data_IF_341533144458
#
_entry.id   IF_341533144458
#
_cell.length_a   1.000
_cell.length_b   1.000
_cell.length_c   1.000
_cell.angle_alpha   90.00
_cell.angle_beta   90.00
_cell.angle_gamma   90.00
#
_symmetry.space_group_name_H-M   'P 1'
#
loop_
_entity.id
_entity.type
_entity.pdbx_description
1 polymer ?
#
# COMPACT_ATOMS: atom_id res chain seq x y z
N UNK A 1 -19.10 -23.66 1.42
CA UNK A 1 -18.81 -22.44 1.34
C UNK A 1 -18.64 -22.11 2.78
N UNK A 2 -17.28 -21.52 2.86
CA UNK A 2 -17.04 -20.78 4.39
C UNK A 2 -17.84 -19.19 4.60
N UNK A 3 -18.73 -19.59 5.05
CA UNK A 3 -19.02 -18.04 5.72
C UNK A 3 -18.28 -17.07 6.31
N UNK A 4 -18.13 -16.01 5.97
CA UNK A 4 -17.05 -14.83 6.88
C UNK A 4 -18.16 -14.89 7.72
N UNK A 5 -17.10 -14.31 9.31
CA UNK A 5 -17.31 -14.06 10.14
C UNK A 5 -17.64 -12.42 10.45
N UNK A 6 -19.19 -12.03 10.34
CA UNK A 6 -19.43 -10.88 10.82
C UNK A 6 -19.49 -10.43 11.91
N UNK A 7 -19.64 -9.42 12.40
CA UNK A 7 -19.09 -8.88 13.66
C UNK A 7 -19.06 -7.57 13.78
N UNK A 8 -19.93 -7.24 15.27
CA UNK A 8 -20.25 -5.59 15.24
C UNK A 8 -19.36 -5.19 16.13
N UNK A 9 -18.77 -3.77 15.84
CA UNK A 9 -17.67 -3.19 16.68
C UNK A 9 -18.59 -2.76 17.98
N UNK A 10 -17.88 -3.30 19.31
CA UNK A 10 -18.93 -3.20 20.62
C UNK A 10 -18.56 -1.41 21.23
N UNK A 11 -17.80 -0.38 20.12
CA UNK A 11 -17.95 0.69 20.22
C UNK A 11 -18.61 1.60 19.42
N UNK A 12 -18.12 1.40 18.32
CA UNK A 12 -19.18 2.02 17.42
C UNK A 12 -20.25 1.94 16.59
N UNK A 13 -20.63 0.25 16.93
CA UNK A 13 -21.80 -0.36 16.42
C UNK A 13 -22.22 -0.68 15.06
N UNK A 14 -20.68 -0.45 14.37
CA UNK A 14 -20.22 -0.32 13.14
C UNK A 14 -20.52 -2.09 12.51
N UNK A 15 -20.81 -2.69 11.34
CA UNK A 15 -20.61 -3.82 11.42
C UNK A 15 -19.44 -3.86 10.18
N UNK A 16 -18.81 -5.10 10.84
CA UNK A 16 -17.52 -5.52 9.60
C UNK A 16 -17.00 -6.92 9.61
N UNK A 17 -16.84 -7.50 8.33
CA UNK A 17 -16.43 -8.56 7.84
C UNK A 17 -15.15 -8.84 8.15
N UNK A 18 -14.66 -10.26 8.91
CA UNK A 18 -13.49 -11.09 8.73
C UNK A 18 -13.54 -12.11 7.45
N UNK A 19 -12.53 -11.81 6.63
CA UNK A 19 -12.89 -12.75 5.15
C UNK A 19 -11.81 -13.49 5.06
N UNK A 20 -11.04 -13.78 6.36
CA UNK A 20 -10.10 -14.87 6.60
C UNK A 20 -10.38 -15.50 8.36
N UNK A 21 -10.17 -16.93 7.58
CA UNK A 21 -10.48 -17.71 9.32
C UNK A 21 -9.21 -17.34 10.19
N UNK A 22 -9.74 -17.35 11.19
CA UNK A 22 -9.13 -17.09 12.87
C UNK A 22 -7.46 -18.05 12.76
N UNK A 23 -7.85 -18.77 12.93
CA UNK A 23 -6.64 -20.31 12.56
C UNK A 23 -5.53 -19.50 11.03
N UNK A 24 -5.32 -19.05 10.68
CA UNK A 24 -4.79 -18.32 9.19
C UNK A 24 -4.09 -17.22 9.63
N UNK A 25 -3.02 -16.63 9.67
CA UNK A 25 -2.33 -15.91 9.90
C UNK A 25 -2.27 -15.53 8.16
N UNK A 26 -3.01 -14.11 8.23
CA UNK A 26 -3.48 -13.42 6.64
C UNK A 26 -3.10 -12.06 7.45
N UNK A 27 -2.36 -11.23 6.33
CA UNK A 27 -2.49 -9.58 6.41
C UNK A 27 -2.60 -8.90 5.06
N UNK A 28 -3.06 -7.77 4.90
CA UNK A 28 -3.86 -7.06 3.53
C UNK A 28 -2.45 -7.01 3.17
N UNK A 29 -2.63 -6.41 2.22
CA UNK A 29 -1.05 -5.56 1.62
C UNK A 29 -0.80 -4.16 1.92
N UNK A 30 0.15 -3.60 1.48
CA UNK A 30 0.70 -2.40 2.22
C UNK A 30 -0.75 -1.15 1.81
N UNK A 31 -0.83 -0.29 2.28
CA UNK A 31 -1.93 0.82 2.28
C UNK A 31 -1.61 1.48 0.99
N UNK A 32 -0.54 1.94 1.01
CA UNK A 32 -0.12 2.46 -0.54
C UNK A 32 -0.41 1.75 -1.78
N UNK A 33 -0.78 0.34 -1.70
CA UNK A 33 -1.26 -1.08 -3.14
C UNK A 33 -2.62 -1.07 -2.80
N UNK A 34 -3.15 -1.23 -4.33
CA UNK A 34 -4.36 -1.53 -4.66
C UNK A 34 -4.71 -3.20 -3.80
N UNK A 35 -5.94 -3.53 -2.87
CA UNK A 35 -6.15 -4.72 -2.85
C UNK A 35 -7.25 -5.28 -3.47
N UNK A 36 -8.14 -4.19 -4.48
CA UNK A 36 -9.05 -5.15 -4.68
C UNK A 36 -8.92 -4.88 -6.67
N UNK A 37 -9.81 -6.16 -7.58
CA UNK A 37 -9.42 -6.00 -8.32
C UNK A 37 -10.67 -4.58 -9.25
N UNK A 38 -10.25 -4.43 -10.58
CA UNK A 38 -11.07 -3.41 -11.05
C UNK A 38 -12.60 -3.47 -10.86
N UNK A 39 -13.22 -4.56 -10.60
CA UNK A 39 -14.81 -4.57 -10.54
C UNK A 39 -15.05 -4.72 -9.07
N UNK A 40 -13.92 -4.81 -8.02
CA UNK A 40 -14.46 -4.63 -6.47
C UNK A 40 -14.79 -6.36 -6.25
N UNK A 41 -15.00 -7.04 -6.87
CA UNK A 41 -15.62 -8.44 -6.58
C UNK A 41 -14.33 -9.75 -5.59
N UNK A 42 -13.02 -9.33 -6.21
CA UNK A 42 -12.44 -10.03 -5.58
C UNK A 42 -11.23 -9.38 -4.75
N UNK A 43 -10.54 -9.53 -3.46
CA UNK A 43 -9.33 -9.10 -2.45
C UNK A 43 -8.55 -9.98 -2.78
N UNK A 44 -7.20 -9.39 -3.00
CA UNK A 44 -5.78 -9.96 -2.70
C UNK A 44 -5.34 -9.46 -0.99
N UNK A 45 -4.65 -10.64 -0.98
CA UNK A 45 -4.04 -10.46 0.69
C UNK A 45 -3.07 -11.87 0.61
N UNK A 46 -2.22 -11.73 1.79
CA UNK A 46 -1.16 -12.35 1.76
C UNK A 46 -1.54 -13.48 3.34
N UNK A 47 -1.08 -14.43 2.82
CA UNK A 47 -1.76 -15.52 3.86
C UNK A 47 0.02 -16.68 4.07
N UNK A 48 0.08 -16.80 5.45
CA UNK A 48 1.69 -17.31 6.05
C UNK A 48 1.85 -18.66 6.28
N UNK A 49 1.29 -19.53 5.51
CA UNK A 49 2.01 -21.19 5.91
C UNK A 49 3.07 -20.80 7.07
N UNK A 50 3.08 -22.27 7.11
CA UNK A 50 4.51 -22.62 7.70
C UNK A 50 5.34 -23.09 6.59
N UNK A 51 6.58 -22.34 6.48
CA UNK A 51 7.68 -22.33 5.75
C UNK A 51 7.18 -21.06 4.45
N UNK A 52 6.58 -20.50 4.38
CA UNK A 52 6.48 -19.85 3.08
C UNK A 52 5.51 -17.99 3.44
N UNK A 53 5.51 -18.03 2.28
CA UNK A 53 4.15 -16.42 2.37
C UNK A 53 3.12 -16.77 0.67
N UNK A 54 2.21 -16.87 0.77
CA UNK A 54 1.50 -16.80 -0.08
C UNK A 54 0.84 -15.58 -0.57
N UNK A 55 0.50 -15.49 -2.31
CA UNK A 55 -0.55 -14.41 -2.44
C UNK A 55 -2.13 -15.12 -2.78
N UNK A 56 -2.83 -14.64 -2.49
CA UNK A 56 -4.33 -15.29 -2.47
C UNK A 56 -5.19 -14.44 -2.91
N UNK A 57 -6.07 -14.87 -3.54
CA UNK A 57 -7.06 -13.80 -4.37
C UNK A 57 -8.45 -14.71 -3.45
N UNK A 58 -9.27 -13.87 -2.88
CA UNK A 58 -10.70 -14.44 -3.00
C UNK A 58 -11.52 -13.69 -3.59
N UNK A 59 -12.57 -14.40 -3.69
CA UNK A 59 -14.42 -13.92 -4.68
C UNK A 59 -14.59 -13.57 -3.05
N UNK A 60 -14.94 -12.17 -3.00
CA UNK A 60 -16.08 -11.78 -2.19
C UNK A 60 -17.52 -12.13 -1.97
N UNK A 61 -18.36 -12.78 -3.16
CA UNK A 61 -19.50 -13.31 -3.22
C UNK A 61 -19.87 -14.81 -2.46
N UNK A 62 -18.93 -15.37 -3.03
CA UNK A 62 -18.71 -16.96 -2.52
C UNK A 62 -17.82 -17.26 -1.42
N UNK A 63 -16.68 -16.64 -1.52
CA UNK A 63 -15.68 -17.40 -0.43
C UNK A 63 -15.12 -18.15 -0.97
N UNK A 64 -14.82 -18.12 -2.36
CA UNK A 64 -13.69 -19.09 -2.92
C UNK A 64 -12.16 -18.46 -3.41
N UNK A 65 -11.20 -19.24 -2.92
CA UNK A 65 -9.99 -18.67 -3.01
C UNK A 65 -9.19 -19.30 -4.02
N UNK A 66 -8.10 -18.62 -4.56
CA UNK A 66 -7.22 -19.10 -5.21
C UNK A 66 -5.74 -18.85 -4.51
N UNK A 67 -4.87 -19.27 -4.47
CA UNK A 67 -3.34 -19.07 -4.44
C UNK A 67 -3.04 -18.63 -5.43
N UNK A 68 -2.27 -17.39 -6.27
CA UNK A 68 -1.62 -16.75 -7.74
C UNK A 68 -0.34 -17.16 -7.08
N UNK A 69 0.34 -17.25 -5.91
CA UNK A 69 1.77 -17.28 -6.04
C UNK A 69 2.09 -17.40 -4.77
N UNK A 70 3.19 -18.55 -4.98
CA UNK A 70 3.66 -19.28 -3.59
C UNK A 70 5.35 -18.84 -3.55
N UNK A 71 5.79 -18.00 -2.25
CA UNK A 71 7.37 -18.07 -2.00
C UNK A 71 8.30 -20.05 -2.63
N UNK A 72 7.17 -20.70 -2.05
CA UNK A 72 7.72 -22.43 -2.19
C UNK A 72 8.22 -22.42 -3.36
N UNK A 73 7.38 -21.76 -4.56
CA UNK A 73 7.78 -21.87 -6.10
C UNK A 73 8.83 -20.64 -6.22
N UNK A 74 9.29 -20.09 -5.78
CA UNK A 74 10.83 -18.99 -5.36
C UNK A 74 9.92 -17.90 -5.93
N UNK A 75 8.94 -17.46 -5.97
CA UNK A 75 8.00 -16.02 -5.85
C UNK A 75 8.41 -15.29 -4.97
N UNK A 76 9.18 -13.91 -4.71
CA UNK A 76 9.35 -12.81 -3.63
C UNK A 76 7.80 -12.37 -3.75
N UNK A 77 6.93 -12.81 -2.75
CA UNK A 77 5.52 -12.19 -2.71
C UNK A 77 5.40 -11.03 -2.13
N UNK A 78 6.65 -10.53 -1.20
CA UNK A 78 6.91 -9.20 -0.93
C UNK A 78 7.08 -7.91 -1.64
N UNK A 79 7.29 -8.27 -2.97
CA UNK A 79 7.23 -7.57 -3.85
C UNK A 79 6.23 -7.17 -5.14
N UNK A 80 5.15 -7.77 -4.56
CA UNK A 80 3.71 -7.49 -5.26
C UNK A 80 3.26 -6.72 -4.86
N UNK A 81 2.81 -6.20 -5.95
CA UNK A 81 1.76 -4.75 -6.47
C UNK A 81 0.68 -5.14 -7.55
N UNK A 82 -0.69 -4.59 -7.14
CA UNK A 82 -1.38 -4.89 -8.09
C UNK A 82 -1.43 -3.65 -9.20
N UNK A 83 -1.69 -3.60 -10.31
CA UNK A 83 -1.81 -2.24 -11.18
C UNK A 83 -3.24 -1.58 -10.57
N UNK A 84 -3.36 -0.33 -11.37
CA UNK A 84 -4.38 0.62 -10.73
C UNK A 84 -5.65 0.40 -11.27
N UNK A 85 -5.43 0.18 -12.40
CA UNK A 85 -6.82 0.32 -13.32
C UNK A 85 -6.83 -1.09 -13.99
N UNK A 86 -6.26 -1.80 -13.91
CA UNK A 86 -6.25 -3.71 -14.30
C UNK A 86 -5.96 -4.06 -13.47
N UNK A 87 -6.05 -5.89 -13.66
CA UNK A 87 -6.01 -6.86 -12.88
C UNK A 87 -5.22 -7.63 -13.05
N UNK A 88 -4.05 -6.58 -13.51
CA UNK A 88 -2.23 -7.26 -13.46
C UNK A 88 -1.42 -7.08 -12.37
N UNK A 89 -1.19 -7.41 -11.92
CA UNK A 89 0.09 -7.73 -10.40
C UNK A 89 1.33 -7.65 -10.99
N UNK A 90 2.43 -7.32 -10.15
CA UNK A 90 3.87 -7.44 -10.76
C UNK A 90 4.33 -7.69 -9.62
N UNK A 91 5.26 -8.93 -9.51
CA UNK A 91 6.49 -9.71 -8.69
C UNK A 91 7.29 -10.48 -9.17
N UNK A 92 8.72 -10.19 -8.55
CA UNK A 92 9.98 -10.93 -8.25
C UNK A 92 9.66 -12.54 -8.81
N UNK A 93 10.56 -13.12 -9.50
CA UNK A 93 11.05 -14.53 -9.03
C UNK A 93 12.21 -14.43 -9.98
N UNK A 94 13.29 -15.15 -8.61
CA UNK A 94 15.03 -15.06 -8.72
C UNK A 94 14.70 -13.63 -9.38
N UNK A 95 15.93 -13.03 -10.30
CA UNK A 95 16.42 -12.39 -10.68
C UNK A 95 15.47 -11.41 -12.08
N UNK A 96 14.01 -11.59 -12.04
CA UNK A 96 13.38 -11.39 -13.14
C UNK A 96 12.13 -10.94 -12.43
N UNK A 97 11.23 -9.98 -13.07
CA UNK A 97 10.04 -9.36 -12.95
C UNK A 97 9.04 -9.71 -13.81
N UNK A 98 7.93 -10.50 -13.55
CA UNK A 98 6.66 -10.73 -14.27
C UNK A 98 5.93 -9.81 -13.53
N UNK A 99 4.67 -9.72 -15.05
CA UNK A 99 3.46 -9.53 -14.49
C UNK A 99 2.04 -10.63 -14.33
N UNK A 100 2.03 -10.89 -13.36
CA UNK A 100 0.61 -11.63 -12.93
C UNK A 100 -0.67 -11.20 -13.35
N UNK A 101 -1.60 -12.29 -14.21
CA UNK A 101 -2.91 -12.49 -14.69
C UNK A 101 -3.68 -12.62 -13.63
N UNK A 102 -4.45 -11.74 -12.77
CA UNK A 102 -5.44 -12.20 -12.09
C UNK A 102 -6.54 -13.20 -12.32
N UNK A 103 -6.96 -13.41 -13.42
CA UNK A 103 -8.26 -14.21 -13.61
C UNK A 103 -7.72 -15.61 -13.69
N UNK A 104 -6.63 -15.44 -14.60
CA UNK A 104 -5.92 -16.63 -14.91
C UNK A 104 -5.19 -17.45 -13.99
N UNK A 105 -4.27 -16.21 -13.27
CA UNK A 105 -3.43 -16.75 -12.56
C UNK A 105 -1.41 -17.15 -13.58
N UNK A 106 -1.89 -16.75 -15.05
CA UNK A 106 -0.61 -16.89 -15.87
C UNK A 106 0.22 -16.09 -15.32
N UNK A 107 1.50 -15.95 -15.02
CA UNK A 107 2.72 -15.16 -15.62
C UNK A 107 3.21 -15.04 -16.70
N UNK A 108 3.93 -13.97 -16.75
CA UNK A 108 4.49 -13.13 -18.38
C UNK A 108 5.26 -12.66 -17.90
N UNK A 109 6.62 -13.05 -17.93
CA UNK A 109 7.91 -12.66 -17.95
C UNK A 109 8.11 -10.74 -18.82
N UNK A 110 8.55 -9.95 -18.04
CA UNK A 110 8.65 -8.64 -18.38
C UNK A 110 9.94 -8.25 -18.71
N UNK A 111 11.02 -8.58 -17.90
CA UNK A 111 12.42 -7.51 -17.86
C UNK A 111 13.12 -8.16 -16.05
N UNK A 112 14.70 -8.60 -16.56
CA UNK A 112 15.61 -9.13 -15.74
C UNK A 112 15.52 -7.63 -14.48
N UNK A 113 16.06 -7.81 -13.33
CA UNK A 113 16.67 -7.14 -12.02
C UNK A 113 17.95 -6.47 -12.63
N UNK A 114 18.02 -5.38 -11.90
CA UNK A 114 19.26 -5.08 -11.20
C UNK A 114 20.43 -6.05 -11.13
N UNK A 115 21.78 -6.45 -11.53
CA UNK A 115 22.30 -7.45 -11.70
C UNK A 115 22.53 -7.98 -9.75
N UNK A 116 21.87 -9.07 -9.21
CA UNK A 116 21.96 -9.41 -8.06
C UNK A 116 21.39 -8.95 -7.15
N UNK A 117 20.66 -7.92 -7.47
CA UNK A 117 20.20 -7.04 -6.66
C UNK A 117 18.77 -7.17 -5.59
N UNK A 118 18.78 -7.08 -4.79
CA UNK A 118 17.47 -7.08 -3.76
C UNK A 118 16.65 -6.05 -3.44
N UNK A 119 15.07 -6.03 -4.04
CA UNK A 119 14.15 -5.12 -3.80
C UNK A 119 14.06 -4.73 -2.55
N UNK A 120 13.86 -3.78 -2.71
CA UNK A 120 13.51 -3.00 -0.99
C UNK A 120 11.76 -2.33 -0.95
N UNK A 121 11.02 -3.25 -1.95
CA UNK A 121 9.93 -2.86 -1.35
C UNK A 121 8.94 -3.10 -2.60
N UNK A 122 7.45 -3.09 -2.84
CA UNK A 122 6.39 -3.89 -3.44
C UNK A 122 6.28 -2.90 -4.90
N UNK A 123 5.89 -3.33 -6.16
CA UNK A 123 5.73 -2.67 -7.49
C UNK A 123 4.10 -0.98 -7.08
N UNK A 124 4.54 -0.63 -8.05
CA UNK A 124 3.50 0.21 -8.02
C UNK A 124 3.58 0.54 -9.77
N UNK A 125 2.08 1.04 -10.52
CA UNK A 125 2.56 0.86 -11.94
C UNK A 125 2.35 2.65 -12.13
N UNK A 126 2.84 3.18 -12.78
CA UNK A 126 2.67 4.53 -13.30
C UNK A 126 1.16 4.09 -14.43
N UNK A 127 0.83 5.70 -15.07
CA UNK A 127 -0.03 5.67 -15.87
C UNK A 127 -0.31 4.90 -16.88
N UNK A 128 0.99 4.52 -18.01
CA UNK A 128 1.36 3.60 -18.67
C UNK A 128 1.98 2.46 -18.95
N UNK A 129 2.09 2.37 -17.37
CA UNK A 129 2.20 0.86 -16.51
C UNK A 129 3.96 0.27 -16.76
N UNK A 130 4.45 1.85 -16.59
CA UNK A 130 6.29 1.81 -16.10
C UNK A 130 6.28 1.50 -14.78
N UNK A 131 7.43 0.67 -14.25
CA UNK A 131 7.65 -0.42 -13.08
C UNK A 131 8.91 0.39 -12.16
N UNK A 132 8.89 1.49 -11.82
CA UNK A 132 9.74 1.79 -10.65
C UNK A 132 10.06 1.15 -9.39
N UNK A 133 11.20 0.64 -9.26
CA UNK A 133 11.06 0.04 -7.77
C UNK A 133 12.88 0.40 -7.42
N UNK A 134 12.95 0.04 -5.54
CA UNK A 134 14.44 0.68 -5.14
C UNK A 134 14.33 -0.59 -4.56
N UNK A 135 16.23 -0.67 -5.14
CA UNK A 135 17.25 -2.13 -4.99
C UNK A 135 18.19 -2.01 -3.91
N UNK A 136 18.56 -2.76 -3.42
CA UNK A 136 20.06 -2.91 -2.71
C UNK A 136 20.73 -3.59 -3.78
N UNK A 137 22.06 -3.31 -4.26
CA UNK A 137 22.63 -3.75 -4.96
C UNK A 137 24.06 -4.73 -4.51
N UNK A 138 24.46 -5.18 -5.28
CA UNK A 138 25.34 -6.86 -4.22
C UNK A 138 26.55 -6.09 -3.88
N UNK A 139 27.03 -5.13 -4.21
CA UNK A 139 28.14 -3.84 -3.31
C UNK A 139 27.96 -2.98 -1.90
N UNK A 140 26.48 -3.47 -2.03
CA UNK A 140 25.50 -2.47 -0.90
C UNK A 140 25.26 -1.20 -1.21
N UNK A 141 24.88 -0.79 -2.15
CA UNK A 141 24.60 0.80 -2.84
C UNK A 141 23.30 0.25 -2.92
N UNK A 142 22.32 1.39 -2.60
CA UNK A 142 20.91 1.49 -3.16
C UNK A 142 20.62 1.80 -4.68
N UNK A 143 19.51 1.59 -5.51
CA UNK A 143 19.13 2.51 -6.28
C UNK A 143 18.11 2.04 -6.61
N UNK A 144 17.40 3.42 -7.19
CA UNK A 144 16.59 3.30 -7.82
C UNK A 144 15.85 3.10 -9.45
N UNK A 145 15.90 2.15 -9.62
CA UNK A 145 15.51 1.44 -10.92
C UNK A 145 14.17 1.78 -11.87
N UNK A 146 13.91 1.46 -13.03
CA UNK A 146 12.80 1.57 -13.54
C UNK A 146 12.78 0.72 -14.73
N UNK A 147 11.71 -0.40 -14.41
CA UNK A 147 11.24 -1.08 -15.50
C UNK A 147 10.47 -0.67 -16.66
N UNK A 148 10.32 -1.20 -17.79
CA UNK A 148 9.62 -0.67 -18.95
C UNK A 148 9.05 -2.40 -19.27
N UNK A 149 7.76 -2.55 -19.35
CA UNK A 149 7.52 -3.74 -19.98
C UNK A 149 7.31 -3.76 -21.40
N UNK A 150 6.95 -2.65 -22.24
CA UNK A 150 7.63 -3.00 -23.74
C UNK A 150 8.65 -3.09 -24.46
N UNK A 151 9.55 -2.47 -23.67
CA UNK A 151 11.31 -2.83 -23.82
C UNK A 151 11.38 -4.07 -23.25
N UNK A 152 11.02 -4.42 -22.43
CA UNK A 152 11.73 -5.86 -21.39
C UNK A 152 12.84 -5.39 -20.84
N UNK A 153 13.01 -4.33 -20.46
CA UNK A 153 14.65 -3.60 -19.95
C UNK A 153 14.23 -3.27 -18.54
N UNK A 154 15.25 -3.19 -17.58
CA UNK A 154 15.45 -2.40 -16.36
C UNK A 154 16.34 -1.81 -16.61
N UNK A 155 15.95 -0.44 -16.27
CA UNK A 155 17.19 0.80 -16.24
C UNK A 155 17.51 1.40 -14.83
N UNK A 156 18.48 0.82 -14.14
CA UNK A 156 19.18 2.49 -13.01
C UNK A 156 19.37 3.11 -13.27
N UNK A 157 18.89 4.21 -12.67
CA UNK A 157 18.14 5.87 -12.50
C UNK A 157 18.83 6.68 -11.92
N UNK A 158 19.17 6.26 -10.62
CA UNK A 158 19.86 6.81 -9.29
C UNK A 158 20.45 6.05 -8.20
N UNK A 159 21.31 6.08 -7.81
CA UNK A 159 21.71 5.53 -6.82
C UNK A 159 22.24 6.39 -5.07
N UNK A 160 22.38 5.82 -4.24
CA UNK A 160 22.11 6.76 -3.30
C UNK A 160 23.05 5.13 -2.27
N UNK A 161 23.92 5.98 -1.19
CA UNK A 161 24.50 5.54 0.12
C UNK A 161 23.39 5.64 1.12
N UNK A 162 22.34 5.86 1.20
CA UNK A 162 21.13 5.91 1.63
C UNK A 162 20.03 4.98 1.42
N UNK A 163 19.63 3.86 2.73
CA UNK A 163 18.42 3.03 2.12
C UNK A 163 17.19 3.93 1.20
N UNK A 164 17.24 2.92 0.38
CA UNK A 164 15.98 3.85 -0.35
C UNK A 164 14.60 2.56 -0.51
N UNK A 165 13.35 2.76 -0.09
CA UNK A 165 12.35 2.56 0.13
C UNK A 165 11.22 2.85 -0.10
N UNK A 166 9.98 2.30 0.19
CA UNK A 166 8.28 3.04 0.07
C UNK A 166 8.23 3.57 -1.32
N UNK A 167 8.85 3.06 -2.65
CA UNK A 167 8.89 3.33 -4.02
C UNK A 167 7.58 3.32 -4.45
N UNK A 168 7.11 4.86 -4.99
CA UNK A 168 5.46 4.94 -5.98
C UNK A 168 6.30 5.26 -7.23
N UNK A 169 5.49 4.74 -8.10
CA UNK A 169 5.02 5.71 -9.43
C UNK A 169 4.07 6.29 -9.05
N UNK A 170 4.28 7.80 -9.37
CA UNK A 170 2.94 8.56 -9.74
C UNK A 170 1.83 7.66 -10.65
N UNK A 171 0.81 7.94 -10.11
CA UNK A 171 -0.74 7.51 -11.23
C UNK A 171 -0.94 7.90 -12.40
N UNK A 172 -0.55 9.34 -12.10
CA UNK A 172 -1.38 10.89 -13.16
C UNK A 172 0.15 10.42 -14.57
N UNK A 173 1.07 10.24 -14.40
CA UNK A 173 1.61 10.50 -15.40
C UNK A 173 2.91 9.59 -15.53
N UNK A 174 4.12 9.27 -16.22
CA UNK A 174 5.44 8.38 -15.86
C UNK A 174 6.61 9.13 -15.75
N UNK A 175 6.27 10.18 -15.46
CA UNK A 175 8.05 11.05 -15.52
C UNK A 175 8.31 11.37 -13.88
N UNK A 176 6.90 10.90 -12.96
CA UNK A 176 7.30 11.17 -11.39
C UNK A 176 7.55 9.98 -10.98
N UNK A 177 8.51 9.66 -9.62
CA UNK A 177 8.71 8.79 -9.37
C UNK A 177 8.90 9.05 -7.69
N UNK A 178 7.93 8.35 -6.76
CA UNK A 178 8.21 8.67 -4.97
C UNK A 178 9.17 7.94 -5.00
N UNK A 179 10.53 7.94 -3.98
CA UNK A 179 10.42 7.53 -3.17
C UNK A 179 11.12 7.97 -1.47
N UNK A 180 11.09 7.42 -0.52
CA UNK A 180 11.58 7.59 0.70
C UNK A 180 13.12 7.18 0.69
N UNK A 181 13.83 7.72 1.59
CA UNK A 181 15.19 7.46 2.83
C UNK A 181 14.79 6.57 3.84
N UNK A 182 14.56 5.40 3.27
CA UNK A 182 14.61 4.35 4.74
C UNK A 182 15.32 4.24 5.77
N UNK A 183 15.26 4.77 6.59
CA UNK A 183 16.42 4.70 7.84
C UNK A 183 15.83 3.68 9.09
N UNK A 184 14.26 3.26 9.00
CA UNK A 184 13.61 2.77 9.94
C UNK A 184 13.66 3.35 11.34
N UNK A 185 13.33 4.61 10.95
CA UNK A 185 13.07 5.93 11.76
C UNK A 185 13.05 7.01 11.31
N UNK A 186 13.16 8.30 12.07
CA UNK A 186 13.46 9.29 11.40
C UNK A 186 14.42 9.48 10.53
N UNK A 187 14.30 10.71 9.33
CA UNK A 187 16.15 10.46 8.28
C UNK A 187 15.89 12.44 8.40
N UNK A 188 16.77 12.63 7.94
CA UNK A 188 17.29 14.07 7.67
C UNK A 188 16.32 14.74 6.64
N UNK A 189 16.10 13.63 5.58
CA UNK A 189 15.06 14.04 4.29
C UNK A 189 14.48 12.58 3.54
N UNK A 190 13.66 12.49 4.42
CA UNK A 190 12.66 11.78 3.94
C UNK A 190 12.26 11.44 1.99
N UNK A 191 11.23 12.56 2.23
CA UNK A 191 10.46 12.30 1.14
C UNK A 191 11.28 13.08 0.17
N UNK A 192 11.50 11.92 -1.56
CA UNK A 192 12.03 12.37 -2.52
C UNK A 192 10.94 12.09 -3.64
N UNK A 193 11.02 13.07 -4.55
CA UNK A 193 10.35 12.76 -6.14
C UNK A 193 11.99 12.72 -6.92
N UNK A 194 11.94 11.81 -7.93
CA UNK A 194 12.63 11.34 -9.12
C UNK A 194 12.30 11.90 -10.50
N UNK A 195 12.64 13.20 -10.64
CA UNK A 195 12.28 13.11 -12.11
C UNK A 195 12.62 11.77 -13.49
N UNK A 196 12.09 11.14 -14.06
CA UNK A 196 13.04 10.60 -15.21
C UNK A 196 13.30 11.10 -16.21
N UNK A 197 12.82 11.90 -16.85
CA UNK A 197 12.95 12.73 -18.08
C UNK A 197 14.84 13.91 -17.65
N UNK A 198 14.59 14.39 -16.74
CA UNK A 198 15.59 15.30 -16.24
C UNK A 198 16.36 14.32 -15.29
N UNK A 199 16.55 13.31 -15.35
CA UNK A 199 17.07 12.29 -14.07
C UNK A 199 18.10 13.04 -13.08
N UNK A 200 16.76 13.28 -12.38
CA UNK A 200 16.93 14.19 -11.04
C UNK A 200 16.21 13.42 -9.74
N UNK A 201 17.03 13.58 -8.63
CA UNK A 201 15.93 13.54 -7.39
C UNK A 201 16.09 15.10 -6.69
N UNK A 202 15.01 15.02 -6.06
CA UNK A 202 14.78 16.34 -5.42
C UNK A 202 13.40 16.16 -3.77
N UNK A 203 13.91 16.91 -3.12
CA UNK A 203 12.98 16.72 -2.14
C UNK A 203 11.53 17.37 -2.17
N UNK A 204 10.71 16.60 -2.02
CA UNK A 204 9.27 16.51 -2.95
C UNK A 204 8.68 17.47 -1.64
N UNK A 205 8.60 17.33 -0.11
CA UNK A 205 8.11 18.02 1.06
C UNK A 205 9.97 18.39 1.78
N UNK A 206 9.98 19.43 1.85
CA UNK A 206 11.32 20.18 2.55
C UNK A 206 11.19 20.08 4.66
N UNK A 207 11.52 18.89 4.71
CA UNK A 207 11.66 18.72 6.64
C UNK A 207 12.06 19.49 7.31
N UNK A 208 11.13 20.23 7.97
CA UNK A 208 12.22 20.84 9.68
C UNK A 208 12.76 20.18 10.57
N UNK A 209 13.32 21.08 11.28
CA UNK A 209 13.91 20.71 12.56
C UNK A 209 12.90 19.99 13.50
N UNK A 210 12.85 18.69 13.83
CA UNK A 210 11.60 18.20 14.53
C UNK A 210 10.34 17.41 14.47
N UNK A 211 10.70 17.90 12.99
CA UNK A 211 9.33 17.07 12.00
C UNK A 211 9.81 15.86 11.82
N UNK A 212 8.77 14.26 11.74
CA UNK A 212 9.29 12.81 11.59
C UNK A 212 7.98 12.54 9.95
N UNK A 213 8.81 13.28 9.43
CA UNK A 213 7.43 12.73 8.18
C UNK A 213 7.77 11.09 7.99
N UNK A 214 6.03 10.73 7.71
CA UNK A 214 6.26 8.93 7.25
C UNK A 214 4.80 8.44 6.96
N UNK A 215 4.95 7.18 6.34
CA UNK A 215 3.69 6.78 5.51
C UNK A 215 2.47 7.66 4.45
N UNK A 216 3.42 7.92 3.42
CA UNK A 216 2.87 8.38 2.02
C UNK A 216 2.17 7.37 1.24
N UNK A 217 0.76 8.16 0.75
CA UNK A 217 0.43 7.25 -0.30
C UNK A 217 -0.22 8.34 -1.39
N UNK A 218 0.23 7.94 -2.92
CA UNK A 218 -0.60 8.71 -3.80
C UNK A 218 -2.15 8.44 -4.18
N UNK A 219 -2.87 9.92 -4.16
CA UNK A 219 -4.29 9.75 -4.37
C UNK A 219 -4.53 8.88 -6.24
N UNK A 220 -5.32 8.01 -5.93
CA UNK A 220 -5.51 7.29 -7.41
C UNK A 220 -5.02 7.51 -8.71
N UNK A 221 -5.88 8.94 -8.95
CA UNK A 221 -5.16 9.73 -10.35
C UNK A 221 -3.35 10.63 -10.00
N UNK A 222 -3.14 10.67 -8.78
CA UNK A 222 -1.48 11.42 -9.17
C UNK A 222 -1.56 12.81 -8.73
N UNK A 223 -2.58 13.40 -8.07
CA UNK A 223 -2.91 14.76 -8.32
C UNK A 223 -2.71 15.18 -6.82
N UNK A 224 -1.86 14.39 -6.16
CA UNK A 224 -1.49 14.92 -4.67
C UNK A 224 -1.41 13.12 -3.60
N UNK A 225 -0.55 13.49 -3.08
CA UNK A 225 -0.15 12.57 -1.94
C UNK A 225 -0.46 12.86 -0.60
N UNK A 226 -1.05 11.70 0.33
CA UNK A 226 -1.28 11.95 1.51
C UNK A 226 0.02 11.43 2.70
N UNK A 227 0.04 11.70 3.74
CA UNK A 227 1.19 11.78 4.43
C UNK A 227 1.24 12.13 5.71
N UNK A 228 2.11 11.13 7.03
CA UNK A 228 1.72 11.22 8.52
C UNK A 228 2.94 12.26 8.76
N UNK A 229 2.73 13.46 9.45
CA UNK A 229 3.59 14.00 10.24
C UNK A 229 3.27 13.56 11.82
N UNK A 230 4.17 12.61 12.41
CA UNK A 230 4.17 11.36 13.47
C UNK A 230 4.08 12.84 15.05
N UNK A 231 3.32 12.28 15.62
CA UNK A 231 2.38 11.26 15.95
C UNK A 231 0.91 11.33 15.44
N UNK A 232 0.70 12.41 15.39
CA UNK A 232 -0.75 13.21 15.17
C UNK A 232 -1.47 13.93 14.07
N UNK A 233 -0.46 14.04 13.06
CA UNK A 233 -1.27 15.09 11.87
C UNK A 233 -1.26 14.53 10.59
N UNK A 234 -2.03 14.32 9.60
CA UNK A 234 -2.77 13.81 8.16
C UNK A 234 -2.36 15.32 7.45
N UNK A 235 -1.33 14.83 6.41
CA UNK A 235 -1.63 16.21 5.37
C UNK A 235 -1.42 15.25 4.31
N UNK A 236 -1.66 16.65 3.18
CA UNK A 236 -1.90 16.94 2.07
C UNK A 236 -1.11 17.62 1.06
N UNK A 237 -0.22 16.89 0.47
CA UNK A 237 0.19 17.47 -0.04
C UNK A 237 0.41 17.30 -2.27
N UNK A 238 0.51 18.92 -2.73
CA UNK A 238 -0.23 18.30 -4.57
C UNK A 238 1.14 17.93 -5.24
N UNK A 239 0.99 17.72 -6.33
CA UNK A 239 1.78 16.27 -7.08
C UNK A 239 3.09 16.85 -7.38
N UNK A 240 3.25 18.47 -7.37
CA UNK A 240 4.53 19.37 -7.65
C UNK A 240 5.38 19.42 -6.21
N UNK A 241 5.07 19.15 -5.25
CA UNK A 241 5.37 19.18 -3.96
C UNK A 241 5.37 20.49 -3.61
N UNK A 242 4.39 21.04 -4.01
CA UNK A 242 4.40 22.84 -3.90
C UNK A 242 3.55 23.18 -3.01
N UNK A 243 2.04 22.58 -2.80
CA UNK A 243 1.23 22.93 -1.71
C UNK A 243 0.87 22.04 -0.87
N UNK A 244 1.37 22.37 0.55
CA UNK A 244 0.87 21.39 1.62
C UNK A 244 -0.27 21.57 2.61
N UNK A 245 -0.85 20.88 3.10
CA UNK A 245 -1.86 21.41 3.72
C UNK A 245 -2.48 20.35 5.29
N UNK A 246 -2.24 20.37 6.37
CA UNK A 246 -2.64 20.05 7.51
C UNK A 246 -3.97 19.41 6.98
N UNK A 247 -4.62 17.96 7.43
CA UNK A 247 -5.78 17.84 6.65
C UNK A 247 -6.57 17.52 8.10
N UNK A 248 -5.88 16.43 9.23
CA UNK A 248 -6.38 16.51 10.38
C UNK A 248 -5.41 16.42 11.39
N UNK A 249 -5.65 17.17 12.63
CA UNK A 249 -4.87 16.66 13.92
C UNK A 249 -5.91 15.59 14.85
N UNK A 250 -5.14 14.46 15.50
CA UNK A 250 -6.31 13.60 16.86
C UNK A 250 -5.09 13.14 17.77
N UNK A 251 -5.31 12.41 18.59
CA UNK A 251 -4.42 11.53 19.40
C UNK A 251 -3.40 10.89 18.66
N UNK A 252 -3.23 10.31 17.77
CA UNK A 252 -2.29 9.79 16.95
C UNK A 252 -2.98 9.09 15.31
N UNK A 253 -2.01 9.10 14.55
CA UNK A 253 -2.58 8.52 12.91
C UNK A 253 -0.73 7.55 12.79
N UNK A 254 -1.14 6.65 12.53
CA UNK A 254 0.36 5.75 12.11
C UNK A 254 0.45 5.73 10.42
N UNK A 255 -0.83 5.14 9.64
CA UNK A 255 -1.10 5.23 8.39
C UNK A 255 -2.14 5.96 7.68
N UNK A 256 -2.10 6.26 6.62
CA UNK A 256 -3.24 6.97 5.63
C UNK A 256 -3.10 6.57 4.21
N UNK A 257 -4.65 6.58 4.05
CA UNK A 257 -4.74 6.22 2.19
C UNK A 257 -5.81 7.55 1.47
N UNK A 258 -5.64 7.96 1.25
CA UNK A 258 -6.80 8.79 0.50
C UNK A 258 -8.04 7.56 -0.25
N UNK A 259 -9.10 8.08 -0.47
CA UNK A 259 -10.01 7.73 -1.33
C UNK A 259 -9.72 7.90 -2.73
N UNK A 260 -10.67 7.51 -3.74
CA UNK A 260 -10.92 8.02 -5.33
C UNK A 260 -11.47 9.60 -5.31
N UNK A 261 -12.60 9.41 -4.63
CA UNK A 261 -13.18 10.45 -4.69
C UNK A 261 -12.77 12.31 -3.96
N UNK A 262 -11.03 11.79 -3.41
CA UNK A 262 -10.27 12.42 -2.25
C UNK A 262 -11.01 13.88 -1.24
N UNK A 263 -12.35 13.14 -1.59
CA UNK A 263 -12.71 13.65 -0.09
C UNK A 263 -12.80 12.84 1.13
N UNK A 264 -12.38 11.61 1.37
CA UNK A 264 -11.92 10.63 2.02
C UNK A 264 -10.77 10.50 2.04
N UNK A 265 -10.25 9.95 3.79
CA UNK A 265 -9.17 9.33 3.97
C UNK A 265 -9.08 8.44 4.98
N UNK A 266 -8.97 7.25 4.43
CA UNK A 266 -8.84 6.37 5.79
C UNK A 266 -7.25 6.43 6.49
N UNK A 267 -7.40 5.88 7.70
CA UNK A 267 -6.14 5.67 8.95
C UNK A 267 -6.62 5.32 9.94
N UNK A 268 -5.20 4.42 10.42
CA UNK A 268 -5.36 3.56 11.27
C UNK A 268 -4.51 4.29 12.58
N UNK A 269 -4.71 4.48 13.72
CA UNK A 269 -4.70 4.08 15.26
C UNK A 269 -3.97 3.42 15.71
N UNK A 270 -2.66 3.02 15.27
CA UNK A 270 -1.90 1.62 15.98
C UNK A 270 -1.52 1.36 17.35
N UNK A 271 -1.61 2.73 17.93
CA UNK A 271 -1.69 2.06 19.14
C UNK A 271 -2.50 1.75 20.08
N UNK A 272 -3.99 2.54 20.06
CA UNK A 272 -5.41 2.30 19.96
C UNK A 272 -5.76 1.38 19.24
N UNK A 273 -5.77 0.37 18.47
CA UNK A 273 -6.04 -0.52 17.62
C UNK A 273 -7.04 -0.14 16.46
N UNK A 274 -7.38 1.28 16.35
CA UNK A 274 -8.42 1.58 15.73
C UNK A 274 -8.52 1.99 14.17
N UNK A 275 -9.55 1.44 13.30
CA UNK A 275 -9.13 2.30 12.01
C UNK A 275 -10.06 3.32 11.77
N UNK A 276 -10.33 4.77 10.96
CA UNK A 276 -10.86 5.85 10.99
C UNK A 276 -11.42 6.26 9.99
N UNK A 277 -12.19 6.82 9.65
CA UNK A 277 -12.41 8.17 8.38
C UNK A 277 -12.43 9.20 8.63
N UNK A 278 -11.49 9.66 7.88
CA UNK A 278 -11.55 11.15 7.89
C UNK A 278 -11.81 12.34 6.53
N UNK A 279 -12.81 13.57 6.62
CA UNK A 279 -13.21 14.12 5.90
C UNK A 279 -12.28 14.83 5.75
N UNK A 280 -11.80 15.35 4.62
CA UNK A 280 -10.56 15.92 3.98
C UNK A 280 -11.14 17.39 3.56
N UNK A 281 -12.53 17.72 3.85
CA UNK A 281 -12.89 19.07 3.68
C UNK A 281 -13.05 19.63 4.89
N UNK A 282 -13.26 18.68 6.09
CA UNK A 282 -13.57 19.11 7.38
C UNK A 282 -13.05 18.94 8.49
N UNK A 283 -11.36 17.81 8.17
CA UNK A 283 -10.72 17.42 9.29
C UNK A 283 -10.83 16.77 10.45
N UNK A 284 -12.23 16.45 10.03
CA UNK A 284 -13.10 15.53 11.02
C UNK A 284 -12.91 13.89 10.84
N UNK A 285 -12.54 13.51 12.16
CA UNK A 285 -12.39 11.39 12.16
C UNK A 285 -13.35 11.32 12.90
N UNK A 286 -13.52 9.91 12.34
CA UNK A 286 -14.73 8.56 12.81
C UNK A 286 -14.35 7.60 13.18
N UNK A 287 -14.47 7.16 14.15
CA UNK A 287 -13.64 5.58 14.69
C UNK A 287 -14.92 4.53 13.86
N UNK A 288 -14.04 3.82 12.59
CA UNK A 288 -14.86 3.28 12.10
C UNK A 288 -15.03 1.54 12.78
N UNK A 289 -13.81 1.11 13.59
CA UNK A 289 -13.57 -0.24 14.03
C UNK A 289 -12.23 -0.29 15.11
N UNK A 290 -12.46 -0.66 16.05
CA UNK A 290 -11.91 -0.55 17.57
C UNK A 290 -11.26 -2.49 17.31
N UNK A 291 -10.01 -2.12 18.66
CA UNK A 291 -9.95 -3.73 19.57
C UNK A 291 -8.68 -4.44 18.35
N UNK A 292 -8.01 -3.82 17.56
CA UNK A 292 -6.87 -4.12 16.55
C UNK A 292 -5.95 -3.37 16.80
N UNK A 293 -5.24 -3.69 17.77
CA UNK A 293 -3.91 -3.38 18.33
C UNK A 293 -3.01 -4.45 17.97
N UNK A 294 -1.88 -3.63 17.02
CA UNK A 294 -0.90 -4.60 16.32
C UNK A 294 -0.16 -5.19 17.71
N UNK A 295 1.09 -6.00 17.56
CA UNK A 295 2.09 -6.35 18.54
C UNK A 295 3.27 -5.95 17.93
N UNK A 296 3.60 -5.78 16.61
CA UNK A 296 4.47 -5.63 15.34
C UNK A 296 4.14 -4.88 14.41
N UNK A 297 5.32 -4.48 13.66
CA UNK A 297 5.25 -3.72 12.60
C UNK A 297 4.10 -4.57 11.19
N UNK A 298 4.37 -5.39 11.19
CA UNK A 298 3.74 -6.46 10.17
C UNK A 298 2.30 -6.44 10.32
N UNK A 299 1.64 -6.49 11.47
CA UNK A 299 0.07 -6.26 11.94
C UNK A 299 -0.06 -5.11 11.47
N UNK A 300 0.52 -4.10 11.47
CA UNK A 300 0.00 -2.88 11.43
C UNK A 300 -1.59 -2.52 10.49
N UNK A 301 -2.62 -1.75 10.67
CA UNK A 301 -3.70 -2.18 9.94
C UNK A 301 -3.92 -1.73 8.75
N UNK A 302 -2.94 -0.95 8.59
CA UNK A 302 -2.96 -0.56 6.97
C UNK A 302 -3.51 0.11 6.00
N UNK A 303 -4.89 0.67 6.21
CA UNK A 303 -6.32 0.62 6.14
C UNK A 303 -6.44 0.92 4.46
N UNK A 304 -6.93 0.65 3.42
CA UNK A 304 -7.59 1.18 2.46
C UNK A 304 -8.69 0.85 1.76
N UNK A 305 -9.17 1.69 0.80
CA UNK A 305 -10.04 1.69 -0.03
C UNK A 305 -10.61 0.92 -0.95
N UNK A 306 -11.74 0.09 -1.07
CA UNK A 306 -11.97 -0.52 -2.39
C UNK A 306 -12.32 0.92 -3.90
N UNK A 307 -12.16 0.22 -4.80
CA UNK A 307 -12.36 0.85 -6.30
C UNK A 307 -13.75 1.91 -6.43
N UNK A 308 -14.84 1.56 -5.64
CA UNK A 308 -16.12 2.41 -5.67
C UNK A 308 -15.37 3.04 -4.73
N UNK A 309 -14.43 3.06 -3.38
CA UNK A 309 -14.52 4.07 -2.31
C UNK A 309 -15.62 3.70 -1.69
N UNK A 310 -16.32 3.07 -1.54
CA UNK A 310 -17.21 2.73 -0.32
C UNK A 310 -17.49 1.41 0.66
N UNK A 311 -15.93 0.97 0.87
CA UNK A 311 -15.23 -0.11 1.50
C UNK A 311 -14.01 0.30 1.78
N UNK A 312 -13.95 -0.12 3.56
CA UNK A 312 -12.43 -0.14 3.74
C UNK A 312 -11.89 -1.59 4.29
N UNK A 313 -10.88 -1.88 3.78
CA UNK A 313 -10.16 -3.23 4.00
C UNK A 313 -9.09 -2.66 5.09
N UNK A 314 -8.73 -3.96 5.67
CA UNK A 314 -7.57 -3.58 6.87
C UNK A 314 -6.92 -5.04 7.61
N UNK A 315 -5.90 -5.17 7.98
CA UNK A 315 -5.51 -6.02 8.57
C UNK A 315 -6.00 -6.21 10.03
N UNK A 316 -6.24 -7.07 10.70
CA UNK A 316 -6.95 -7.27 11.51
C UNK A 316 -6.14 -7.94 12.95
N UNK A 317 -5.57 -7.27 13.50
CA UNK A 317 -4.93 -8.06 14.24
C UNK A 317 -5.35 -8.35 15.86
N UNK A 318 -4.95 -9.36 15.97
CA UNK A 318 -6.02 -9.78 17.42
C UNK A 318 -6.27 -11.90 17.97
N UNK A 319 -6.11 -11.79 18.79
CA UNK A 319 -6.15 -13.63 19.61
C UNK A 319 -5.19 -14.31 19.02
N UNK A 320 -4.03 -13.51 18.87
CA UNK A 320 -2.40 -14.19 18.77
C UNK A 320 -2.38 -14.47 17.34
N UNK A 321 -3.10 -13.55 16.37
CA UNK A 321 -2.83 -13.49 15.09
C UNK A 321 -3.24 -12.34 14.33
N UNK A 322 -3.43 -12.48 13.18
CA UNK A 322 -4.20 -11.56 12.05
C UNK A 322 -4.83 -11.95 11.16
N UNK A 323 -6.16 -10.88 10.81
CA UNK A 323 -7.23 -11.49 9.92
C UNK A 323 -7.19 -10.59 9.06
N UNK A 324 -7.89 -10.68 7.74
CA UNK A 324 -7.97 -9.26 7.08
C UNK A 324 -9.69 -8.70 7.18
N UNK A 325 -9.57 -7.63 7.77
CA UNK A 325 -10.75 -7.16 7.96
C UNK A 325 -11.30 -6.41 6.82
N UNK A 326 -12.85 -6.57 6.74
CA UNK A 326 -13.61 -5.61 5.84
C UNK A 326 -14.80 -5.03 6.66
N UNK A 327 -14.72 -3.21 6.40
CA UNK A 327 -16.28 -2.75 6.60
C UNK A 327 -16.63 -1.72 5.84
N UNK A 328 -17.74 -1.48 5.37
CA UNK A 328 -18.70 -1.31 4.29
C UNK A 328 -19.03 0.62 5.01
N UNK A 329 -18.69 0.97 4.24
CA UNK A 329 -18.98 2.39 4.92
C UNK A 329 -20.51 3.61 4.32
N UNK A 330 -21.13 2.31 3.46
CA UNK A 330 -22.52 3.28 3.65
C UNK A 330 -23.49 2.43 4.62
N UNK A 331 -23.02 2.00 5.62
CA UNK A 331 -23.91 2.02 6.94
C UNK A 331 -23.51 3.42 7.81
N UNK A 332 -22.64 4.30 7.21
CA UNK A 332 -22.57 5.95 7.99
C UNK A 332 -23.53 6.77 7.58
N UNK A 333 -24.19 7.42 8.37
CA UNK A 333 -25.47 8.23 8.17
C UNK A 333 -24.60 9.49 7.35
N UNK A 334 -25.47 9.62 5.68
CA UNK A 334 -25.06 10.94 5.15
C UNK A 334 -23.49 10.33 4.45
N UNK A 335 -22.86 9.38 4.36
CA UNK A 335 -21.65 9.04 4.01
C UNK A 335 -22.10 9.03 2.02
N UNK A 336 -21.02 9.42 1.48
CA UNK A 336 -20.83 9.55 -0.23
C UNK A 336 -19.82 9.12 -0.87
N UNK A 337 -19.20 8.21 -1.27
CA UNK A 337 -18.02 7.41 -1.61
C UNK A 337 -16.90 8.56 -2.48
#
# INVERSE_FOLDING_TARGET
MAAFEKRTDPVTGLKFTYLTPADSLCRKMYFSSESFTSDDRRVLFFRFPPGGMQLVCLELDTGLERVLADSADGWNIHTFGLAREKDEGYLVKGDEVYALDVDSGAARRLAPLPERAKPCGHYTASKNGLLPMTFKLANGIFCLALTDPARGETEELYYSDTPLGHCQACPGDDNTVFFCHETGGDALQRMWHFDVARRRAYPYYVERWGEWITHEAWSADGRFMTFIEAPDEIWTGSADGRNFRLVSKSKEYHHCAPSRSMRWITADRSQTGEVVLVDAETGRDTVLVTGHRPSEGADHQHPSFNRAGDKVLFSAPGGGSCRVGLVDLNQLEGFRP
#
